data_IF_863961567169
#
_entry.id   IF_863961567169
#
_cell.length_a   1.000
_cell.length_b   1.000
_cell.length_c   1.000
_cell.angle_alpha   90.00
_cell.angle_beta   90.00
_cell.angle_gamma   90.00
#
_symmetry.space_group_name_H-M   'P 1'
#
loop_
_entity.id
_entity.type
_entity.pdbx_description
1 polymer ?
#
# COMPACT_ATOMS: atom_id res chain seq x y z
N UNK A 1 21.44 2.92 -4.21
CA UNK A 1 20.25 1.89 -4.24
C UNK A 1 20.77 0.68 -3.72
N UNK A 2 21.40 -0.34 -2.82
CA UNK A 2 21.73 -0.94 -2.57
C UNK A 2 20.74 -2.06 -1.83
N UNK A 3 20.14 -1.05 -0.65
CA UNK A 3 18.99 -1.44 -0.08
C UNK A 3 18.28 -1.89 -0.87
N UNK A 4 17.25 -0.98 -2.11
CA UNK A 4 16.27 -1.03 -3.20
C UNK A 4 16.71 -2.38 -3.75
N UNK A 5 17.56 -2.75 -3.96
CA UNK A 5 17.68 -4.03 -5.29
C UNK A 5 18.03 -5.57 -4.65
N UNK A 6 18.62 -4.80 -2.94
CA UNK A 6 18.44 -6.17 -1.79
C UNK A 6 17.00 -6.62 -1.83
N UNK A 7 16.40 -5.69 -1.56
CA UNK A 7 14.82 -6.23 -1.45
C UNK A 7 13.84 -6.55 -2.58
N UNK A 8 14.43 -6.84 -3.97
CA UNK A 8 13.78 -6.95 -5.11
C UNK A 8 12.79 -5.78 -5.58
N UNK A 9 13.27 -4.23 -5.09
CA UNK A 9 12.79 -2.92 -5.65
C UNK A 9 10.80 -3.37 -5.39
N UNK A 10 9.79 -2.74 -5.45
CA UNK A 10 8.91 -2.14 -6.00
C UNK A 10 7.56 -3.90 -6.35
N UNK A 11 6.58 -4.14 -5.31
CA UNK A 11 6.37 -4.76 -5.71
C UNK A 11 5.32 -5.13 -6.99
N UNK A 12 5.34 -5.63 -7.88
CA UNK A 12 4.64 -5.35 -9.20
C UNK A 12 3.31 -5.72 -9.11
N UNK A 13 3.15 -6.28 -7.88
CA UNK A 13 1.40 -6.41 -8.05
C UNK A 13 0.32 -5.33 -7.29
N UNK A 14 1.48 -4.00 -6.83
CA UNK A 14 0.50 -2.83 -7.18
C UNK A 14 0.79 -1.97 -7.65
N UNK A 15 -0.32 -1.76 -7.97
CA UNK A 15 -0.50 -0.70 -9.71
C UNK A 15 -0.02 0.94 -8.67
N UNK A 16 -0.52 0.78 -7.16
CA UNK A 16 -0.35 2.37 -6.73
C UNK A 16 -1.03 1.95 -5.66
N UNK A 17 -0.60 2.86 -4.36
CA UNK A 17 -1.00 2.96 -2.71
C UNK A 17 -0.49 1.53 -2.40
N UNK A 18 0.37 1.74 -1.37
CA UNK A 18 0.47 0.83 -0.13
C UNK A 18 1.68 0.06 -0.67
N UNK A 19 2.54 0.39 -2.00
CA UNK A 19 3.20 -0.32 -2.56
C UNK A 19 4.80 0.15 -1.64
N UNK A 20 4.81 1.53 -1.33
CA UNK A 20 5.61 2.19 -0.48
C UNK A 20 5.53 1.53 0.78
N UNK A 21 4.64 1.28 1.35
CA UNK A 21 4.43 0.97 2.61
C UNK A 21 4.92 -0.91 2.95
N UNK A 22 4.74 -1.27 2.03
CA UNK A 22 5.25 -2.62 1.48
C UNK A 22 6.89 -3.25 1.55
N UNK A 23 7.00 -2.28 0.58
CA UNK A 23 8.55 -1.73 0.32
C UNK A 23 9.19 -1.71 1.98
N UNK A 24 8.81 -0.59 3.10
CA UNK A 24 9.43 -0.20 3.88
C UNK A 24 9.66 -1.45 5.01
N UNK A 25 8.48 -2.13 4.95
CA UNK A 25 8.03 -3.26 5.63
C UNK A 25 9.23 -4.68 4.63
N UNK A 26 9.54 -4.94 3.76
CA UNK A 26 10.54 -5.20 3.72
C UNK A 26 12.06 -5.29 3.66
N UNK A 27 12.38 -3.73 3.64
CA UNK A 27 13.36 -3.21 3.92
C UNK A 27 13.62 -3.69 5.46
N UNK A 28 12.66 -3.25 6.29
CA UNK A 28 12.85 -3.41 7.74
C UNK A 28 12.97 -4.50 8.06
N UNK A 29 12.62 -5.64 7.34
CA UNK A 29 12.48 -7.14 7.62
C UNK A 29 13.86 -7.56 6.97
N UNK A 30 14.62 -6.68 6.12
CA UNK A 30 15.78 -6.94 5.48
C UNK A 30 17.11 -6.46 6.76
N UNK A 31 16.76 -5.66 8.01
CA UNK A 31 17.52 -4.98 8.63
C UNK A 31 17.93 -3.80 8.20
N UNK A 32 16.99 -2.98 7.32
CA UNK A 32 17.47 -1.46 7.10
C UNK A 32 16.67 -0.87 7.85
N UNK A 33 17.11 0.40 8.05
CA UNK A 33 16.67 1.41 9.08
C UNK A 33 15.79 2.58 8.28
N UNK A 34 14.31 2.85 8.83
CA UNK A 34 13.58 4.25 8.39
C UNK A 34 13.93 5.27 9.09
N UNK A 35 14.92 6.55 8.88
CA UNK A 35 15.40 7.48 9.23
C UNK A 35 14.60 9.14 8.92
N UNK A 36 13.75 9.30 10.04
CA UNK A 36 13.25 10.78 10.00
C UNK A 36 14.19 12.00 9.94
N UNK A 37 14.15 12.72 8.87
CA UNK A 37 14.90 13.51 9.37
C UNK A 37 14.08 15.14 9.21
N UNK A 38 13.95 15.94 10.63
CA UNK A 38 12.44 16.95 10.32
C UNK A 38 13.35 17.98 9.54
N UNK A 39 14.60 18.01 9.14
CA UNK A 39 14.97 19.48 8.86
C UNK A 39 14.99 19.08 6.96
N UNK A 40 14.49 18.10 6.62
CA UNK A 40 14.64 18.02 5.15
C UNK A 40 12.93 18.01 5.23
N UNK A 41 12.90 18.83 4.23
CA UNK A 41 11.25 18.90 3.54
C UNK A 41 11.16 19.53 2.27
N UNK A 42 9.98 18.49 1.65
CA UNK A 42 9.63 19.00 0.20
C UNK A 42 8.20 19.02 0.11
N UNK A 43 7.66 20.38 -1.02
CA UNK A 43 6.19 20.30 -1.06
C UNK A 43 5.82 19.31 -2.26
N UNK A 44 4.97 18.71 -1.57
CA UNK A 44 4.29 17.47 -2.13
C UNK A 44 2.84 18.05 -2.73
N UNK A 45 2.88 18.07 -4.27
CA UNK A 45 1.59 18.11 -5.23
C UNK A 45 0.45 16.98 -4.92
N UNK A 46 -0.22 17.16 -3.95
CA UNK A 46 -0.74 16.22 -4.11
C UNK A 46 -2.29 16.15 -5.28
N UNK A 47 -2.35 14.54 -5.45
CA UNK A 47 -3.40 14.43 -6.51
C UNK A 47 -3.12 14.62 -8.08
N UNK A 48 -1.77 15.08 -8.35
CA UNK A 48 -1.36 14.92 -9.45
C UNK A 48 -2.10 13.75 -10.83
N UNK A 49 -1.92 12.24 -9.66
CA UNK A 49 -1.81 11.25 -10.44
C UNK A 49 -3.66 11.12 -10.17
N UNK A 50 -4.25 11.61 -9.24
CA UNK A 50 -5.43 11.01 -9.21
C UNK A 50 -6.47 11.64 -9.45
N UNK A 51 -6.56 13.11 -10.04
CA UNK A 51 -7.59 14.24 -10.05
C UNK A 51 -8.26 13.86 -10.65
N UNK A 52 -7.61 13.28 -11.87
CA UNK A 52 -8.36 13.39 -13.48
C UNK A 52 -9.14 12.14 -13.25
N UNK A 53 -8.90 11.19 -13.02
CA UNK A 53 -9.87 9.57 -12.92
C UNK A 53 -10.23 9.25 -11.02
N UNK A 54 -10.93 10.10 -10.31
CA UNK A 54 -11.09 9.70 -8.54
C UNK A 54 -11.85 8.55 -8.56
N UNK A 55 -12.91 8.40 -8.75
CA UNK A 55 -13.42 7.04 -8.96
C UNK A 55 -12.54 5.85 -8.89
N UNK A 56 -11.79 5.64 -10.33
CA UNK A 56 -10.40 4.57 -10.75
C UNK A 56 -9.64 4.18 -9.68
N UNK A 57 -9.05 5.82 -9.09
CA UNK A 57 -7.89 5.68 -8.14
C UNK A 57 -8.42 5.02 -6.84
N UNK A 58 -9.31 5.40 -6.30
CA UNK A 58 -10.56 5.13 -4.87
C UNK A 58 -10.78 3.85 -5.19
N UNK A 59 -10.85 3.10 -5.98
CA UNK A 59 -11.16 1.71 -6.31
C UNK A 59 -9.49 1.03 -6.37
N UNK A 60 -8.52 1.37 -6.56
CA UNK A 60 -7.58 0.88 -7.00
C UNK A 60 -6.67 1.03 -5.29
N UNK A 61 -7.18 2.03 -4.61
CA UNK A 61 -6.35 2.54 -2.87
C UNK A 61 -7.43 1.25 -2.01
N UNK A 62 -8.33 1.21 -2.37
CA UNK A 62 -8.99 0.08 -1.28
C UNK A 62 -8.51 -1.43 -2.06
N UNK A 63 -8.11 -2.05 -3.42
CA UNK A 63 -7.27 -3.08 -4.17
C UNK A 63 -6.53 -3.12 -3.47
N UNK A 64 -5.57 -2.09 -3.59
CA UNK A 64 -4.49 -2.22 -2.36
C UNK A 64 -3.83 -2.20 -1.05
N UNK A 65 -4.88 -1.61 -0.44
CA UNK A 65 -5.26 -1.83 0.97
C UNK A 65 -5.32 -3.14 1.46
N UNK A 66 -6.51 -3.92 0.68
CA UNK A 66 -7.12 -5.05 0.96
C UNK A 66 -5.68 -6.65 0.23
N UNK A 67 -5.17 -6.14 -0.74
CA UNK A 67 -3.89 -6.77 -0.62
C UNK A 67 -2.64 -7.07 0.35
N UNK A 68 -2.52 -5.37 1.00
CA UNK A 68 -1.28 -5.59 2.10
C UNK A 68 -2.06 -6.15 3.03
N UNK A 69 -3.61 -6.15 3.61
CA UNK A 69 -4.10 -6.58 4.80
C UNK A 69 -3.73 -8.13 4.96
N UNK A 70 -3.73 -9.02 3.17
CA UNK A 70 -3.82 -10.43 3.12
C UNK A 70 -2.14 -10.56 3.50
N UNK A 71 -1.27 -9.89 3.60
CA UNK A 71 0.09 -10.03 3.87
C UNK A 71 -0.01 -10.13 5.33
N UNK A 72 -0.68 -8.89 5.87
CA UNK A 72 -0.42 -8.58 7.25
C UNK A 72 -1.16 -9.95 8.24
N UNK A 73 -2.51 -10.15 7.77
CA UNK A 73 -3.26 -11.26 8.42
C UNK A 73 -2.89 -12.64 7.16
N UNK A 74 -2.09 -12.74 7.21
CA UNK A 74 -0.92 -14.21 6.19
C UNK A 74 -1.93 -15.85 7.09
N UNK A 75 -2.11 -15.70 8.39
CA UNK A 75 -2.49 -16.95 9.14
C UNK A 75 -3.82 -17.82 8.62
N UNK A 76 -3.99 -18.78 7.99
CA UNK A 76 -4.78 -19.62 7.79
C UNK A 76 -6.28 -19.48 8.65
N UNK A 77 -6.57 -19.56 9.89
CA UNK A 77 -7.41 -19.03 10.45
C UNK A 77 -7.73 -17.71 10.55
N UNK A 78 -7.28 -17.09 10.41
CA UNK A 78 -7.60 -15.23 9.46
C UNK A 78 -7.99 -15.19 8.47
N UNK A 79 -8.67 -16.12 7.42
CA UNK A 79 -9.52 -16.26 6.33
C UNK A 79 -10.37 -15.75 6.21
N UNK A 80 -11.74 -15.41 7.39
CA UNK A 80 -12.52 -14.95 7.51
C UNK A 80 -12.43 -13.51 7.71
N UNK A 81 -11.63 -13.09 8.49
CA UNK A 81 -11.05 -11.80 8.77
C UNK A 81 -10.88 -11.06 7.56
N UNK A 82 -10.16 -11.62 6.47
CA UNK A 82 -9.67 -11.08 5.22
C UNK A 82 -10.86 -11.19 4.24
N UNK A 83 -11.78 -12.27 3.94
CA UNK A 83 -12.98 -11.86 3.59
C UNK A 83 -14.11 -10.78 3.88
N UNK A 84 -13.77 -10.57 5.14
CA UNK A 84 -14.73 -9.37 5.99
C UNK A 84 -14.23 -8.34 5.31
N UNK A 85 -12.85 -8.16 5.18
CA UNK A 85 -11.94 -6.42 4.99
C UNK A 85 -12.29 -6.41 3.59
N UNK A 86 -11.91 -7.67 3.08
CA UNK A 86 -12.19 -7.40 1.47
C UNK A 86 -13.69 -7.13 1.25
N UNK A 87 -14.89 -7.86 1.70
CA UNK A 87 -16.34 -7.12 1.12
C UNK A 87 -16.15 -5.53 2.48
N UNK A 88 -15.60 -5.24 2.79
CA UNK A 88 -15.78 -3.64 3.53
C UNK A 88 -15.01 -2.81 2.68
N UNK A 89 -14.18 -2.55 2.47
CA UNK A 89 -13.41 -2.11 1.88
C UNK A 89 -13.74 -1.85 0.07
N UNK A 90 -14.67 -3.19 -0.37
CA UNK A 90 -15.41 -2.77 -1.67
C UNK A 90 -16.19 -2.46 -1.48
N UNK A 91 -17.31 -2.62 -0.70
CA UNK A 91 -18.81 -1.71 -0.70
C UNK A 91 -18.11 -0.74 -0.22
N UNK A 92 -17.32 -0.47 0.61
CA UNK A 92 -16.88 1.60 1.07
C UNK A 92 -16.40 1.99 -0.65
N UNK A 93 -15.56 1.42 -1.15
CA UNK A 93 -15.36 1.76 -2.20
C UNK A 93 -16.26 1.97 -3.67
N UNK A 94 -17.58 1.27 -3.28
CA UNK A 94 -18.50 1.39 -4.27
C UNK A 94 -19.36 2.43 -3.64
N UNK A 95 -19.39 2.51 -2.83
CA UNK A 95 -20.11 3.43 -2.02
C UNK A 95 -19.78 5.13 -2.24
N UNK A 96 -18.25 5.33 -2.02
CA UNK A 96 -17.58 6.56 -2.06
C UNK A 96 -17.53 7.14 -3.06
N UNK A 97 -17.43 5.96 -4.72
CA UNK A 97 -17.53 6.75 -6.09
C UNK A 97 -18.58 7.19 -6.56
#
# INVERSE_FOLDING_TARGET
MKAFHEVGGFDPRYFMFFEDTQLGEDLKASGWESVFIPQASIVHEQGASWKSRPKRMLREHHRSAAKYLDGVYSKGYQAPLRAALHVALWTRGEMEV
#
